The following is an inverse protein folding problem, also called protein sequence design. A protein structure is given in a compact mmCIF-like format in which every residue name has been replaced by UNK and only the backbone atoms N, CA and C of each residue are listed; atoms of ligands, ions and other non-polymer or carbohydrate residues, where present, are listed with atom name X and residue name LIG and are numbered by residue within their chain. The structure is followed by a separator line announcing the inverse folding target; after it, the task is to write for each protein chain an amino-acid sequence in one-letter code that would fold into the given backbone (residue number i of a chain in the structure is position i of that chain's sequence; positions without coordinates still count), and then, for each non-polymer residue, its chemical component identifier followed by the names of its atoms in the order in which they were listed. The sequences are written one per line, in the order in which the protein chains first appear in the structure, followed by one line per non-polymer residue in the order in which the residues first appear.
data_IF_530038599454
#
_entry.id   IF_530038599454
#
_cell.length_a   1.000
_cell.length_b   1.000
_cell.length_c   1.000
_cell.angle_alpha   90.00
_cell.angle_beta   90.00
_cell.angle_gamma   90.00
#
_symmetry.space_group_name_H-M   'P 1'
#
loop_
_entity.id
_entity.type
_entity.pdbx_description
1 polymer ?
#
# COMPACT_ATOMS: atom_id res chain seq x y z
N UNK A 1 -35.67 15.84 19.58
CA UNK A 1 -34.76 16.23 18.48
C UNK A 1 -33.93 15.86 18.29
N UNK A 2 -33.57 14.84 17.13
CA UNK A 2 -32.81 14.22 16.52
C UNK A 2 -32.23 15.24 15.82
N UNK A 3 -30.84 15.45 15.21
CA UNK A 3 -29.91 15.43 13.39
C UNK A 3 -28.36 15.74 14.07
N UNK A 4 -27.44 14.28 13.89
CA UNK A 4 -26.29 14.87 13.67
C UNK A 4 -26.13 15.39 12.12
N UNK A 5 -25.00 16.07 11.87
CA UNK A 5 -24.60 16.58 10.99
C UNK A 5 -23.26 16.17 10.98
N UNK A 6 -22.69 14.92 9.86
CA UNK A 6 -21.38 14.20 10.07
C UNK A 6 -21.32 14.81 8.26
N UNK A 7 -20.22 16.02 8.51
CA UNK A 7 -19.56 16.09 7.56
C UNK A 7 -19.06 15.30 6.47
N UNK A 8 -19.73 15.55 5.29
CA UNK A 8 -19.68 15.26 4.01
C UNK A 8 -17.95 14.56 3.55
N UNK A 9 -18.28 13.03 3.46
CA UNK A 9 -17.29 12.18 2.89
C UNK A 9 -16.53 12.59 1.76
N UNK A 10 -15.07 12.97 2.48
CA UNK A 10 -13.90 13.59 0.99
C UNK A 10 -13.66 12.11 0.60
N UNK A 11 -13.23 12.71 -0.82
CA UNK A 11 -12.69 11.65 -1.95
C UNK A 11 -10.67 11.41 -1.16
N UNK A 12 -10.88 10.48 -0.26
CA UNK A 12 -9.69 10.46 -0.12
C UNK A 12 -8.64 9.85 -0.93
N UNK A 13 -8.19 9.92 -2.31
CA UNK A 13 -6.67 9.90 -2.96
C UNK A 13 -5.28 9.47 -1.96
N UNK A 14 -5.27 9.68 -0.27
CA UNK A 14 -4.69 9.69 0.34
C UNK A 14 -5.16 8.86 1.80
N UNK A 15 -4.72 7.86 2.80
CA UNK A 15 -5.46 7.32 3.82
C UNK A 15 -4.32 7.41 5.00
N UNK A 16 -4.18 8.29 5.90
CA UNK A 16 -3.35 8.08 6.87
C UNK A 16 -3.25 7.07 7.51
N UNK A 17 -4.21 6.13 7.75
CA UNK A 17 -4.11 5.01 8.42
C UNK A 17 -3.51 4.12 7.58
N UNK A 18 -3.50 3.70 6.66
CA UNK A 18 -2.94 2.78 5.54
C UNK A 18 -1.32 3.31 5.16
N UNK A 19 -1.10 4.41 5.39
CA UNK A 19 0.60 5.31 5.97
C UNK A 19 0.70 5.00 6.78
N UNK A 20 0.23 4.97 8.25
CA UNK A 20 0.55 4.54 9.31
C UNK A 20 0.88 3.15 9.79
N UNK A 21 -0.17 2.00 8.71
CA UNK A 21 0.14 0.77 8.78
C UNK A 21 0.88 0.27 8.34
N UNK A 22 1.43 0.74 6.79
CA UNK A 22 2.41 0.36 6.50
C UNK A 22 3.86 1.06 6.91
N UNK A 23 4.23 1.64 7.38
CA UNK A 23 5.09 2.04 8.86
C UNK A 23 5.39 1.36 9.70
N UNK A 24 4.22 0.75 10.25
CA UNK A 24 4.30 -0.05 11.39
C UNK A 24 5.07 -1.34 10.91
N UNK A 25 4.22 -1.85 9.30
CA UNK A 25 4.59 -2.99 8.76
C UNK A 25 5.93 -3.45 8.85
N UNK A 26 7.14 -2.00 8.12
CA UNK A 26 8.00 -1.82 7.64
C UNK A 26 8.97 -2.10 8.75
N UNK A 27 8.54 -2.22 9.80
CA UNK A 27 9.11 -2.01 11.53
C UNK A 27 9.27 -3.26 12.23
N UNK A 28 7.89 -3.66 12.13
CA UNK A 28 7.30 -4.92 13.14
C UNK A 28 7.59 -6.10 11.85
N UNK A 29 7.40 -6.59 10.40
CA UNK A 29 7.47 -8.03 9.79
C UNK A 29 8.71 -8.02 9.88
N UNK A 30 8.77 -9.64 10.29
CA UNK A 30 10.24 -10.40 10.63
C UNK A 30 11.16 -9.89 8.94
N UNK A 31 10.32 -10.30 8.01
CA UNK A 31 10.64 -10.32 6.65
C UNK A 31 11.29 -8.95 6.54
N UNK A 32 9.95 -8.16 6.37
CA UNK A 32 10.73 -6.73 5.81
C UNK A 32 11.03 -5.90 6.96
N UNK A 33 11.48 -5.61 7.94
CA UNK A 33 12.43 -5.45 9.09
C UNK A 33 13.83 -6.37 8.87
N UNK A 34 13.92 -7.20 8.75
CA UNK A 34 15.41 -7.80 8.43
C UNK A 34 15.75 -7.88 7.33
N UNK A 35 15.27 -8.09 6.13
CA UNK A 35 15.89 -8.14 4.61
C UNK A 35 17.03 -7.05 4.23
N UNK A 36 17.75 -7.16 3.53
CA UNK A 36 18.65 -6.44 2.75
C UNK A 36 18.44 -6.58 1.31
N UNK A 37 17.17 -6.91 1.09
CA UNK A 37 16.96 -6.94 -0.25
C UNK A 37 16.07 -5.69 -0.64
N UNK A 38 15.70 -5.47 -1.63
CA UNK A 38 14.72 -4.35 -2.20
C UNK A 38 13.63 -4.45 -1.85
N UNK A 39 12.86 -4.04 -0.93
CA UNK A 39 11.50 -3.62 -0.84
C UNK A 39 11.05 -2.47 -1.68
N UNK A 40 9.63 -2.37 -2.52
CA UNK A 40 9.61 -1.43 -2.80
C UNK A 40 7.42 -1.59 -2.28
N UNK A 41 7.61 -0.50 -2.16
CA UNK A 41 6.34 0.45 -1.50
C UNK A 41 5.90 0.87 -2.76
N UNK A 42 4.77 0.60 -3.33
CA UNK A 42 3.72 0.73 -4.56
C UNK A 42 2.39 1.40 -3.77
N UNK A 43 1.70 2.45 -4.39
CA UNK A 43 0.75 2.82 -4.40
C UNK A 43 0.24 3.06 -5.95
N UNK A 44 -1.61 3.51 -6.19
CA UNK A 44 -1.97 3.81 -7.05
C UNK A 44 -2.37 5.35 -7.21
N UNK A 45 -1.69 5.72 -6.24
CA UNK A 45 -2.25 8.01 -6.45
C UNK A 45 -0.86 8.82 -5.28
N UNK A 46 -0.87 9.56 -6.82
CA UNK A 46 0.55 10.36 -6.37
C UNK A 46 -0.04 11.06 -4.62
N UNK A 47 -0.79 11.37 -4.51
CA UNK A 47 -1.20 12.04 -2.69
C UNK A 47 -0.98 11.01 -2.41
N UNK A 48 -0.48 9.35 -1.84
CA UNK A 48 -0.46 8.51 -1.14
C UNK A 48 0.93 8.32 -1.33
N UNK A 49 1.56 8.80 -2.71
CA UNK A 49 2.75 8.84 -2.35
C UNK A 49 3.55 9.58 -1.61
N UNK A 50 2.99 11.07 -1.58
CA UNK A 50 3.50 12.13 -1.38
C UNK A 50 3.42 12.15 0.73
N UNK A 51 2.24 11.23 0.84
CA UNK A 51 1.61 10.84 2.50
C UNK A 51 2.96 9.94 2.95
N UNK A 52 3.29 8.57 2.31
CA UNK A 52 4.03 7.74 2.57
C UNK A 52 5.39 8.43 2.63
N UNK A 53 5.94 8.96 1.75
CA UNK A 53 7.58 9.37 1.93
C UNK A 53 7.65 10.69 3.03
N UNK A 54 6.47 10.96 3.29
CA UNK A 54 6.67 11.71 4.43
C UNK A 54 6.27 10.84 5.81
N UNK A 55 5.61 10.00 5.69
CA UNK A 55 5.49 8.94 6.80
C UNK A 55 6.24 8.66 7.43
N UNK A 56 7.37 7.87 6.20
CA UNK A 56 8.35 7.14 6.56
C UNK A 56 9.37 8.12 6.20
N UNK A 57 9.79 9.10 6.38
CA UNK A 57 10.83 9.54 5.75
C UNK A 57 12.64 9.21 6.95
N UNK A 58 12.18 9.17 8.07
CA UNK A 58 13.20 8.21 9.20
C UNK A 58 13.26 6.81 8.45
N UNK A 59 12.37 6.25 8.05
CA UNK A 59 13.32 4.53 7.52
C UNK A 59 13.48 4.76 6.43
N UNK A 60 13.00 5.67 5.34
CA UNK A 60 14.01 6.18 3.56
C UNK A 60 15.69 6.40 4.34
N UNK A 61 15.90 7.45 5.20
CA UNK A 61 17.29 7.74 6.15
C UNK A 61 17.99 6.69 6.38
N UNK A 62 17.17 5.43 6.69
CA UNK A 62 18.16 4.59 7.72
C UNK A 62 18.00 3.30 6.89
N UNK A 63 17.18 2.83 5.66
CA UNK A 63 16.82 1.74 4.97
C UNK A 63 17.24 2.01 3.41
N UNK A 64 18.42 2.38 2.87
CA UNK A 64 18.45 2.62 1.40
C UNK A 64 17.85 1.42 0.34
N UNK A 65 17.20 0.16 0.92
CA UNK A 65 16.87 -0.79 0.29
C UNK A 65 15.40 -0.66 -0.13
N UNK A 66 14.91 0.41 1.13
CA UNK A 66 13.25 0.54 0.35
C UNK A 66 12.78 1.92 -0.22
N UNK A 67 11.85 1.53 -1.20
CA UNK A 67 11.99 2.91 -1.78
C UNK A 67 10.58 2.72 -1.94
N UNK A 68 9.23 3.95 -2.24
CA UNK A 68 8.31 4.13 -2.08
C UNK A 68 8.26 4.85 -3.74
N UNK A 69 6.99 4.47 -4.26
CA UNK A 69 6.64 4.60 -6.37
C UNK A 69 5.77 4.57 -5.93
N UNK A 70 4.72 4.69 -7.71
CA UNK A 70 3.41 5.04 -7.92
C UNK A 70 3.72 3.58 -9.08
N UNK A 71 2.48 2.75 -8.82
CA UNK A 71 2.79 1.82 -9.97
C UNK A 71 2.70 2.34 -11.13
N UNK A 72 2.53 3.42 -11.69
CA UNK A 72 2.87 3.88 -13.20
C UNK A 72 4.56 3.96 -13.39
N UNK A 73 5.37 4.29 -12.31
CA UNK A 73 6.72 4.40 -12.32
C UNK A 73 7.22 2.94 -11.74
N UNK A 74 6.70 1.75 -11.32
CA UNK A 74 6.85 0.60 -10.92
C UNK A 74 6.93 0.13 -12.71
N UNK A 75 6.35 0.34 -13.73
CA UNK A 75 5.94 -0.20 -14.99
C UNK A 75 7.33 -0.62 -15.14
N UNK A 76 7.68 -2.41 -15.41
CA UNK A 76 8.89 -2.52 -16.19
C UNK A 76 9.80 -3.07 -14.89
N UNK A 77 9.72 -2.78 -13.94
CA UNK A 77 10.72 -3.15 -12.83
C UNK A 77 10.47 -3.81 -11.73
N UNK A 78 11.08 -4.80 -11.22
CA UNK A 78 10.61 -6.06 -10.27
C UNK A 78 11.24 -5.15 -9.30
N UNK A 79 10.62 -6.27 -8.23
CA UNK A 79 11.65 -6.57 -7.01
C UNK A 79 11.02 -7.84 -5.80
N UNK A 80 11.99 -8.31 -5.02
CA UNK A 80 11.74 -9.07 -4.43
C UNK A 80 11.05 -8.82 -3.28
N UNK A 81 10.51 -7.63 -2.69
CA UNK A 81 9.46 -7.17 -1.64
C UNK A 81 8.79 -6.26 -2.61
N UNK A 82 7.31 -6.54 -2.67
CA UNK A 82 6.07 -5.44 -3.01
C UNK A 82 5.19 -5.42 -1.99
N UNK A 83 5.31 -3.79 -1.17
CA UNK A 83 4.31 -3.50 -0.24
C UNK A 83 3.26 -2.30 -1.18
N UNK A 84 1.89 -3.11 -1.87
CA UNK A 84 0.89 -2.48 -2.03
C UNK A 84 -0.16 -1.72 -1.47
N UNK A 85 -0.29 -0.48 -1.26
CA UNK A 85 -1.16 0.30 -0.72
C UNK A 85 -2.39 0.66 -1.10
N UNK A 86 -3.23 0.31 -1.45
CA UNK A 86 -4.83 -0.05 -2.04
C UNK A 86 -5.36 1.23 -2.44
N UNK A 87 -5.97 1.83 -1.08
CA UNK A 87 -6.35 3.40 -1.04
C UNK A 87 -7.87 3.17 -1.22
N UNK A 88 -8.99 3.61 -0.33
CA UNK A 88 -10.35 3.57 -0.76
C UNK A 88 -10.88 3.79 -2.03
N UNK A 89 -11.44 3.41 -2.73
CA UNK A 89 -12.39 4.03 -4.03
C UNK A 89 -14.02 4.33 -3.45
N UNK A 90 -14.38 5.39 -4.02
CA UNK A 90 -15.55 6.30 -3.92
C UNK A 90 -16.61 5.57 -3.51
N UNK A 91 -16.79 4.44 -3.63
CA UNK A 91 -18.25 3.77 -4.22
C UNK A 91 -18.44 2.34 -2.82
N UNK A 92 -17.66 1.57 -2.27
CA UNK A 92 -17.79 0.38 -1.80
C UNK A 92 -17.33 -0.66 -2.39
N UNK A 93 -16.97 -0.03 -4.06
CA UNK A 93 -16.17 -0.60 -4.77
C UNK A 93 -14.72 -0.58 -4.39
N UNK A 94 -13.57 -2.14 -4.58
CA UNK A 94 -12.05 -1.95 -4.06
C UNK A 94 -11.53 -0.78 -5.30
N UNK A 95 -10.60 -0.29 -4.77
CA UNK A 95 -10.23 1.07 -6.02
C UNK A 95 -9.48 0.15 -6.60
N UNK A 96 -8.62 -1.01 -6.81
CA UNK A 96 -8.34 -2.06 -7.72
C UNK A 96 -9.58 -1.84 -8.74
N UNK A 97 -10.54 -2.74 -8.32
CA UNK A 97 -11.44 -3.16 -9.13
C UNK A 97 -11.52 -2.03 -10.87
N UNK A 98 -11.35 -0.70 -10.50
CA UNK A 98 -11.61 0.11 -11.27
C UNK A 98 -10.62 -0.15 -12.26
N UNK A 99 -8.79 -0.92 -11.61
CA UNK A 99 -8.18 -0.66 -12.34
C UNK A 99 -7.49 -2.10 -12.34
N UNK A 100 -7.90 -3.17 -13.04
CA UNK A 100 -7.45 -4.00 -13.00
C UNK A 100 -6.18 -4.53 -13.48
N UNK A 101 -6.03 -3.98 -14.19
CA UNK A 101 -4.44 -3.88 -15.02
C UNK A 101 -3.14 -3.11 -14.47
N UNK A 102 -3.42 -2.19 -13.55
CA UNK A 102 -2.66 -1.31 -12.51
C UNK A 102 -1.96 -2.51 -11.54
N UNK A 103 -3.48 -3.13 -11.22
CA UNK A 103 -3.16 -4.20 -9.82
C UNK A 103 -2.26 -5.39 -10.41
N UNK A 104 -2.63 -5.98 -11.49
CA UNK A 104 -1.87 -7.26 -12.18
C UNK A 104 -0.59 -6.44 -12.55
N UNK A 105 0.18 -5.67 -12.87
CA UNK A 105 1.08 -5.24 -13.20
C UNK A 105 1.85 -4.92 -11.64
N UNK A 106 1.20 -4.25 -10.25
CA UNK A 106 1.57 -4.17 -9.22
C UNK A 106 2.12 -5.99 -8.21
N UNK A 107 1.00 -6.75 -9.21
CA UNK A 107 0.87 -8.03 -8.27
C UNK A 107 2.38 -9.02 -8.77
N UNK A 108 2.23 -8.71 -10.46
CA UNK A 108 3.17 -9.53 -11.14
C UNK A 108 4.82 -8.92 -10.75
N UNK A 109 5.01 -7.65 -10.25
CA UNK A 109 6.07 -7.18 -9.88
C UNK A 109 7.24 -7.75 -8.50
N UNK A 110 6.11 -8.63 -8.18
CA UNK A 110 6.59 -9.28 -6.56
C UNK A 110 7.56 -10.41 -7.14
N UNK A 111 8.81 -10.62 -6.56
CA UNK A 111 9.62 -11.98 -7.18
C UNK A 111 9.21 -13.04 -6.13
N UNK A 112 9.37 -12.34 -4.55
CA UNK A 112 9.48 -13.45 -3.08
C UNK A 112 7.98 -13.31 -2.45
N UNK A 113 7.98 -11.59 -2.70
CA UNK A 113 6.61 -11.35 -1.26
C UNK A 113 5.46 -10.35 -2.07
N UNK A 114 4.43 -10.52 -1.68
CA UNK A 114 3.14 -9.23 -1.96
C UNK A 114 2.79 -9.08 -0.46
N UNK A 115 2.82 -8.35 -0.28
CA UNK A 115 1.41 -7.31 0.29
C UNK A 115 0.88 -6.59 0.05
N UNK A 116 -0.04 -6.65 0.74
CA UNK A 116 -1.66 -5.91 0.17
C UNK A 116 -1.74 -5.01 1.76
N UNK A 117 -1.45 -4.08 1.09
CA UNK A 117 -2.02 -2.69 2.64
C UNK A 117 -3.83 -2.18 1.85
N UNK A 118 -5.06 -2.33 2.86
CA UNK A 118 -5.83 -2.07 2.61
C UNK A 118 -7.37 -1.30 3.14
N UNK A 119 -8.21 -1.12 3.06
CA UNK A 119 -9.35 -1.31 4.09
C UNK A 119 -9.50 -2.86 4.53
N UNK A 120 -9.76 -2.79 5.46
CA UNK A 120 -10.55 -4.57 5.91
C UNK A 120 -11.77 -4.95 4.47
N UNK A 121 -12.49 -3.92 4.43
CA UNK A 121 -14.04 -3.90 3.95
C UNK A 121 -13.57 -3.91 2.09
N UNK A 122 -12.06 -3.29 1.66
CA UNK A 122 -11.52 -3.83 0.69
C UNK A 122 -10.92 -5.09 0.30
N UNK A 123 -10.83 -5.55 1.83
CA UNK A 123 -9.84 -6.81 1.38
C UNK A 123 -10.59 -8.03 1.69
N UNK A 124 -12.38 -8.41 2.24
CA UNK A 124 -13.33 -9.30 2.25
C UNK A 124 -12.81 -9.55 3.47
N UNK A 125 -12.54 -9.42 4.46
CA UNK A 125 -11.93 -10.24 6.37
C UNK A 125 -12.10 -8.78 7.33
N UNK A 126 -11.45 -9.06 8.15
CA UNK A 126 -11.86 -8.31 9.52
C UNK A 126 -10.21 -7.76 9.77
N UNK A 127 -9.05 -8.01 9.02
CA UNK A 127 -7.52 -7.62 8.54
C UNK A 127 -7.44 -6.62 7.61
N UNK A 128 -6.91 -5.58 8.18
CA UNK A 128 -6.57 -4.10 7.08
C UNK A 128 -5.24 -4.70 6.31
N UNK A 129 -4.84 -5.53 5.96
CA UNK A 129 -3.72 -6.23 5.41
C UNK A 129 -3.80 -7.69 5.01
N UNK A 130 -3.29 -7.70 3.45
CA UNK A 130 -2.92 -9.50 3.64
C UNK A 130 -1.92 -9.91 2.63
N UNK A 131 -0.52 -10.83 3.07
CA UNK A 131 0.43 -10.97 2.54
C UNK A 131 0.28 -12.28 1.79
N UNK A 132 1.04 -12.23 0.88
CA UNK A 132 1.39 -13.74 0.03
C UNK A 132 2.53 -13.54 -0.09
N UNK A 133 3.01 -15.14 0.31
CA UNK A 133 4.39 -15.75 -0.39
C UNK A 133 4.60 -16.08 -1.48
N UNK A 134 5.18 -15.73 -2.50
CA UNK A 134 5.49 -15.99 -3.96
C UNK A 134 6.22 -17.06 -3.69
N UNK A 135 5.72 -18.53 -3.92
CA UNK A 135 6.32 -19.35 -4.06
C UNK A 135 5.87 -20.07 -5.93
N UNK A 136 6.78 -19.17 -6.57
CA UNK A 136 6.50 -19.50 -7.96
C UNK A 136 7.95 -19.98 -8.09
#
# INVERSE_FOLDING_TARGET
HGQGSETAVGTSYASIVEAAQIRELLQTDQLLKATLERVKVVTLYKPQLQLLQKTCADIVERRPNVEFVTVDACQGTEAPHIVLSTVRSQRGSIGFASNPRRLNVAISRAIKSLTLVGSAHALGGDRNWAKVHAGF
#
